data_IF_765088510041
#
_entry.id   IF_765088510041
#
_cell.length_a   1.000
_cell.length_b   1.000
_cell.length_c   1.000
_cell.angle_alpha   90.00
_cell.angle_beta   90.00
_cell.angle_gamma   90.00
#
_symmetry.space_group_name_H-M   'P 1'
#
loop_
_entity.id
_entity.type
_entity.pdbx_description
1 polymer ?
#
# COMPACT_ATOMS: atom_id res chain seq x y z
N UNK A 1 16.85 -11.52 -13.71
CA UNK A 1 16.40 -10.12 -12.99
C UNK A 1 16.34 -10.41 -11.57
N UNK A 2 16.87 -9.99 -10.72
CA UNK A 2 16.73 -10.17 -9.17
C UNK A 2 15.79 -9.78 -8.54
N UNK A 3 15.42 -10.82 -7.89
CA UNK A 3 13.97 -10.20 -6.72
C UNK A 3 13.63 -8.58 -6.78
N UNK A 4 14.90 -8.06 -5.96
CA UNK A 4 14.90 -6.72 -5.82
C UNK A 4 14.41 -5.58 -6.75
N UNK A 5 14.61 -6.23 -7.98
CA UNK A 5 13.94 -5.38 -9.68
C UNK A 5 12.60 -5.86 -9.49
N UNK A 6 12.14 -7.15 -9.46
CA UNK A 6 11.07 -7.28 -9.88
C UNK A 6 10.08 -6.49 -8.46
N UNK A 7 10.57 -6.68 -7.67
CA UNK A 7 9.39 -5.72 -6.30
C UNK A 7 9.68 -4.06 -6.56
N UNK A 8 10.48 -4.00 -7.23
CA UNK A 8 10.06 -2.24 -7.59
C UNK A 8 9.40 -2.09 -8.53
N UNK A 9 9.91 -3.21 -9.15
CA UNK A 9 8.48 -2.63 -10.39
C UNK A 9 7.08 -3.08 -10.64
N UNK A 10 6.73 -4.08 -9.23
CA UNK A 10 5.36 -4.28 -8.77
C UNK A 10 4.95 -2.75 -7.83
N UNK A 11 5.94 -1.93 -7.09
CA UNK A 11 5.82 -1.23 -6.01
C UNK A 11 5.50 0.28 -7.24
N UNK A 12 5.93 0.36 -8.20
CA UNK A 12 5.86 1.29 -9.32
C UNK A 12 4.81 1.42 -10.01
N UNK A 13 4.30 0.34 -10.43
CA UNK A 13 3.37 -0.03 -11.18
C UNK A 13 1.89 0.05 -10.45
N UNK A 14 1.70 -0.29 -8.96
CA UNK A 14 0.65 0.12 -8.02
C UNK A 14 0.65 1.80 -7.75
N UNK A 15 2.25 1.95 -7.66
CA UNK A 15 1.91 3.37 -7.44
C UNK A 15 1.24 4.05 -8.56
N UNK A 16 1.94 4.02 -9.64
CA UNK A 16 1.36 4.28 -11.32
C UNK A 16 0.08 4.23 -11.23
N UNK A 17 -0.83 3.33 -10.81
CA UNK A 17 -2.19 2.85 -10.99
C UNK A 17 -2.63 3.67 -9.85
N UNK A 18 -2.12 4.21 -8.77
CA UNK A 18 -2.60 4.79 -7.61
C UNK A 18 -2.77 6.58 -7.89
N UNK A 19 -1.85 6.75 -8.27
CA UNK A 19 -1.39 8.71 -8.93
C UNK A 19 -2.23 8.39 -10.20
N UNK A 20 -2.90 7.67 -11.28
CA UNK A 20 -3.71 8.10 -12.22
C UNK A 20 -5.06 7.90 -12.19
N UNK A 21 -5.46 7.49 -10.51
CA UNK A 21 -6.70 6.82 -9.80
C UNK A 21 -7.09 8.54 -9.90
N UNK A 22 -8.80 9.02 -10.52
CA UNK A 22 -9.03 10.10 -10.22
C UNK A 22 -9.30 10.95 -8.76
N UNK A 23 -9.80 9.57 -8.32
CA UNK A 23 -9.99 9.95 -6.65
C UNK A 23 -8.86 10.65 -5.82
N UNK A 24 -7.63 10.08 -6.42
CA UNK A 24 -6.27 10.20 -5.70
C UNK A 24 -6.22 11.95 -5.33
N UNK A 25 -5.66 12.25 -4.19
CA UNK A 25 -5.64 13.53 -3.86
C UNK A 25 -4.27 14.09 -4.70
N UNK A 26 -4.11 15.15 -5.69
CA UNK A 26 -2.47 15.53 -6.23
C UNK A 26 -2.14 16.69 -5.71
N UNK A 27 -3.15 17.31 -5.28
CA UNK A 27 -2.66 18.95 -4.97
C UNK A 27 -2.39 19.37 -3.27
N UNK A 28 -2.00 17.94 -2.36
CA UNK A 28 -1.45 17.93 -1.10
C UNK A 28 -0.61 17.08 -0.93
N UNK A 29 0.06 16.92 0.27
CA UNK A 29 0.88 15.77 0.75
C UNK A 29 -0.73 14.72 1.25
N UNK A 30 -0.01 13.21 0.74
CA UNK A 30 -1.38 12.13 0.79
C UNK A 30 -0.83 11.30 1.73
N UNK A 31 -1.59 11.27 2.45
CA UNK A 31 -1.76 9.37 3.34
C UNK A 31 -1.75 8.25 2.86
N UNK A 32 -0.98 7.82 2.45
CA UNK A 32 -1.08 6.47 1.75
C UNK A 32 -0.93 5.08 3.25
N UNK A 33 -1.50 4.18 2.48
CA UNK A 33 -1.73 2.73 3.63
C UNK A 33 -1.13 1.72 2.42
N UNK A 34 0.36 1.09 2.85
CA UNK A 34 0.55 0.41 2.43
C UNK A 34 0.22 -1.17 3.11
N UNK A 35 -0.77 -1.72 2.25
CA UNK A 35 -1.05 -3.11 2.59
C UNK A 35 -0.08 -4.30 2.42
N UNK A 36 0.20 -4.91 3.70
CA UNK A 36 0.47 -6.38 3.42
C UNK A 36 -0.38 -7.80 4.34
N UNK A 37 -0.19 -8.91 3.08
CA UNK A 37 -1.12 -10.02 3.22
C UNK A 37 -0.46 -11.16 2.94
N UNK A 38 -0.70 -12.24 4.02
CA UNK A 38 -0.15 -13.84 3.83
C UNK A 38 0.20 -13.89 2.62
N UNK A 39 1.35 -14.62 2.31
CA UNK A 39 0.74 -14.91 0.69
C UNK A 39 -0.08 -16.57 1.36
N UNK A 40 0.00 -17.37 1.81
CA UNK A 40 -0.76 -19.06 1.17
C UNK A 40 -1.68 -18.50 3.12
N UNK A 41 -2.60 -19.41 3.09
CA UNK A 41 -3.64 -19.57 4.02
C UNK A 41 -4.58 -18.56 3.95
N UNK A 42 -5.84 -18.51 4.74
CA UNK A 42 -7.13 -17.71 4.94
C UNK A 42 -6.39 -16.49 5.51
N UNK A 43 -6.80 -15.80 5.08
CA UNK A 43 -6.29 -14.14 5.49
C UNK A 43 -7.35 -13.73 6.48
N UNK A 44 -6.98 -13.75 7.93
CA UNK A 44 -7.57 -13.03 9.17
C UNK A 44 -7.06 -11.17 9.05
N UNK A 45 -7.49 -10.56 9.71
CA UNK A 45 -7.18 -8.99 9.86
C UNK A 45 -6.41 -8.84 10.67
N UNK A 46 -6.24 -9.59 11.70
CA UNK A 46 -5.12 -9.67 12.69
C UNK A 46 -3.75 -9.92 11.91
N UNK A 47 -3.78 -10.76 10.58
CA UNK A 47 -2.57 -11.26 10.01
C UNK A 47 -2.52 -9.95 9.27
N UNK A 48 -3.25 -8.98 8.46
CA UNK A 48 -3.07 -8.27 7.79
C UNK A 48 -1.85 -6.91 8.67
N UNK A 49 -0.42 -6.37 7.86
CA UNK A 49 0.43 -5.35 8.24
C UNK A 49 0.18 -4.27 7.45
N UNK A 50 -0.16 -2.94 8.04
CA UNK A 50 -0.52 -1.78 7.60
C UNK A 50 0.56 -1.00 7.87
N UNK A 51 1.06 -0.24 6.82
CA UNK A 51 2.27 0.88 7.02
C UNK A 51 1.82 2.19 6.50
N UNK A 52 1.29 3.08 7.22
CA UNK A 52 1.38 4.21 6.97
C UNK A 52 2.24 5.02 6.50
N UNK A 53 1.92 5.67 5.41
CA UNK A 53 3.25 7.04 4.73
C UNK A 53 2.74 7.78 3.99
N UNK A 54 3.10 9.18 4.27
CA UNK A 54 3.00 10.03 3.63
C UNK A 54 3.52 10.24 2.62
N UNK A 55 3.61 10.54 1.00
CA UNK A 55 3.97 11.21 0.18
C UNK A 55 3.01 12.43 -0.53
N UNK A 56 4.17 13.31 -1.50
CA UNK A 56 4.22 14.55 -1.65
C UNK A 56 4.74 14.12 -3.11
N UNK A 57 3.23 14.42 -4.25
CA UNK A 57 3.40 14.33 -5.70
C UNK A 57 4.38 15.38 -6.19
N UNK A 58 4.56 16.63 -5.61
CA UNK A 58 4.83 17.68 -6.02
C UNK A 58 6.62 17.58 -5.87
N UNK A 59 6.68 17.30 -4.38
CA UNK A 59 8.08 16.64 -4.16
C UNK A 59 8.59 15.19 -4.60
N UNK A 60 9.74 14.98 -5.71
CA UNK A 60 9.82 14.29 -6.82
C UNK A 60 11.04 13.47 -5.23
N UNK A 61 11.90 14.37 -4.57
CA UNK A 61 12.62 13.27 -3.38
C UNK A 61 11.66 12.56 -2.85
N UNK A 62 10.53 13.08 -2.15
CA UNK A 62 9.14 12.28 -1.44
C UNK A 62 8.58 11.27 -2.15
N UNK A 63 8.56 11.37 -3.56
CA UNK A 63 8.07 10.33 -4.41
C UNK A 63 9.32 9.13 -4.36
N UNK A 64 10.85 9.39 -4.39
CA UNK A 64 11.97 8.76 -4.00
C UNK A 64 11.55 7.95 -3.03
N UNK A 65 11.65 8.40 -1.76
CA UNK A 65 11.73 7.88 -0.78
C UNK A 65 10.56 7.01 -0.72
N UNK A 66 9.23 7.33 -0.94
CA UNK A 66 8.09 6.16 -0.94
C UNK A 66 8.29 5.22 -0.75
N UNK A 67 8.60 5.37 -2.60
CA UNK A 67 8.80 4.19 -3.51
C UNK A 67 9.90 3.22 -2.82
N UNK A 68 11.47 3.80 -2.95
CA UNK A 68 12.33 3.04 -1.99
C UNK A 68 12.26 2.90 -0.69
N UNK A 69 11.17 3.36 0.20
CA UNK A 69 10.67 2.54 1.60
C UNK A 69 10.02 1.71 1.47
N UNK A 70 8.60 1.44 0.91
CA UNK A 70 7.96 0.74 0.34
C UNK A 70 8.34 -0.67 -0.47
N UNK A 71 9.39 -0.83 -1.33
CA UNK A 71 10.07 -1.88 -1.97
C UNK A 71 11.13 -1.91 -1.11
N UNK A 72 11.50 -1.55 0.25
CA UNK A 72 12.11 -2.38 1.09
C UNK A 72 11.23 -2.86 2.22
N UNK A 73 9.98 -2.17 2.54
CA UNK A 73 9.35 -3.20 3.48
C UNK A 73 8.54 -4.13 2.79
N UNK A 74 8.24 -4.23 1.56
CA UNK A 74 7.60 -5.10 0.58
C UNK A 74 8.90 -6.78 0.35
N UNK A 75 10.12 -6.08 0.41
CA UNK A 75 11.58 -6.97 0.44
C UNK A 75 10.92 -7.94 1.74
N UNK A 76 11.29 -7.08 2.76
CA UNK A 76 11.31 -7.87 4.49
C UNK A 76 9.85 -8.26 4.55
N UNK A 77 8.88 -7.88 4.19
CA UNK A 77 7.37 -8.80 4.20
C UNK A 77 7.31 -10.12 3.51
N UNK A 78 8.29 -10.42 2.48
CA UNK A 78 8.52 -11.22 1.49
C UNK A 78 9.00 -12.32 2.01
N UNK A 79 10.18 -11.77 3.45
CA UNK A 79 11.08 -12.67 3.91
C UNK A 79 10.54 -13.13 4.95
N UNK A 80 9.05 -12.95 5.64
CA UNK A 80 8.27 -12.93 6.70
C UNK A 80 6.93 -13.63 6.12
N UNK A 81 6.83 -14.35 4.80
CA UNK A 81 5.59 -14.92 4.12
C UNK A 81 4.27 -13.74 3.89
N UNK A 82 4.72 -12.72 3.67
CA UNK A 82 3.81 -11.59 3.44
C UNK A 82 4.11 -11.60 1.93
N UNK A 83 2.88 -10.49 1.26
CA UNK A 83 3.18 -9.88 0.23
C UNK A 83 2.74 -8.30 0.05
N UNK A 84 2.37 -7.76 -0.58
CA UNK A 84 2.05 -6.04 -0.71
C UNK A 84 0.47 -6.80 -1.55
N UNK A 85 -0.15 -6.52 -1.29
CA UNK A 85 -1.47 -6.49 -1.78
C UNK A 85 -1.81 -5.18 -2.52
N UNK A 86 -1.56 -3.67 -2.01
CA UNK A 86 -2.08 -2.88 -2.53
C UNK A 86 -1.85 -1.51 -1.47
N UNK A 87 -2.31 -0.60 -2.06
CA UNK A 87 -2.36 1.00 -1.65
C UNK A 87 -3.38 1.04 -1.32
N UNK A 88 -3.84 2.18 0.00
CA UNK A 88 -5.07 2.34 0.23
C UNK A 88 -4.96 3.87 0.65
N UNK A 89 -5.55 4.74 0.11
CA UNK A 89 -5.73 6.41 0.69
C UNK A 89 -7.29 6.66 0.90
N UNK A 90 -7.06 8.03 1.49
CA UNK A 90 -8.30 8.27 1.88
C UNK A 90 -8.98 9.57 0.45
N UNK A 91 -10.12 9.00 -0.16
CA UNK A 91 -10.52 10.25 -1.12
C UNK A 91 -12.19 10.80 -0.78
N UNK A 92 -12.13 11.88 -1.02
CA UNK A 92 -13.69 12.21 -0.96
C UNK A 92 -14.77 11.84 -0.44
N UNK A 93 -15.10 10.38 -0.90
CA UNK A 93 -15.72 9.31 -1.06
C UNK A 93 -15.19 7.97 0.28
N UNK A 94 -14.25 8.49 1.11
CA UNK A 94 -13.70 7.56 2.03
C UNK A 94 -12.56 6.69 1.52
N UNK A 95 -11.76 6.00 2.64
CA UNK A 95 -11.13 4.99 2.05
C UNK A 95 -10.79 3.91 0.84
N UNK A 96 -9.89 4.18 -0.48
CA UNK A 96 -10.19 3.74 -1.50
C UNK A 96 -8.96 2.80 -1.60
N UNK A 97 -9.22 1.19 -2.58
CA UNK A 97 -8.21 0.78 -2.38
C UNK A 97 -7.77 0.23 -3.58
N UNK A 98 -6.08 0.30 -4.19
CA UNK A 98 -5.45 0.36 -5.23
C UNK A 98 -4.83 -1.25 -5.52
N UNK A 99 -5.41 -2.42 -5.68
CA UNK A 99 -4.68 -3.73 -5.69
C UNK A 99 -4.61 -4.28 -7.11
N UNK A 100 -3.53 -5.14 -7.50
CA UNK A 100 -3.02 -5.84 -8.83
C UNK A 100 -3.85 -7.24 -8.17
N UNK A 101 -4.11 -7.73 -6.54
CA UNK A 101 -4.47 -8.98 -6.51
C UNK A 101 -6.23 -9.50 -6.38
N UNK A 102 -6.53 -10.18 -7.36
CA UNK A 102 -7.76 -10.66 -7.67
C UNK A 102 -8.87 -11.14 -6.40
N UNK A 103 -8.22 -11.31 -5.07
CA UNK A 103 -8.75 -11.77 -4.37
C UNK A 103 -9.38 -10.24 -3.04
N UNK A 104 -10.52 -10.55 -3.25
CA UNK A 104 -11.34 -9.25 -2.40
C UNK A 104 -11.13 -9.46 -0.91
N UNK A 105 -10.60 -8.52 -0.33
CA UNK A 105 -10.13 -8.07 0.94
C UNK A 105 -10.27 -6.74 1.52
N UNK A 106 -11.28 -6.55 0.69
CA UNK A 106 -11.45 -4.80 0.98
C UNK A 106 -12.18 -4.75 2.17
N UNK A 107 -13.17 -5.43 2.93
CA UNK A 107 -14.07 -5.47 4.39
C UNK A 107 -12.65 -5.48 5.40
N UNK A 108 -12.10 -6.37 5.39
CA UNK A 108 -10.84 -7.02 6.24
C UNK A 108 -9.68 -5.54 6.47
N UNK A 109 -9.17 -5.47 5.14
CA UNK A 109 -7.91 -4.10 4.79
C UNK A 109 -9.04 -2.77 5.44
N UNK A 110 -10.10 -2.38 5.31
CA UNK A 110 -10.63 -1.28 5.96
C UNK A 110 -10.86 -1.33 7.15
N UNK A 111 -11.20 -2.50 7.77
CA UNK A 111 -11.99 -2.52 9.74
C UNK A 111 -10.28 -2.41 10.05
N UNK A 112 -9.10 -3.20 9.29
CA UNK A 112 -8.07 -3.14 9.96
C UNK A 112 -7.18 -1.51 10.32
N UNK A 113 -7.58 -0.78 8.69
CA UNK A 113 -6.86 0.47 9.05
C UNK A 113 -7.87 1.37 10.17
N UNK A 114 -9.47 0.97 10.08
CA UNK A 114 -10.19 2.23 10.88
C UNK A 114 -9.60 1.82 12.37
N UNK A 115 -9.51 0.35 13.07
CA UNK A 115 -9.10 -0.03 14.20
C UNK A 115 -7.81 0.69 14.63
N UNK A 116 -6.88 1.04 13.35
CA UNK A 116 -5.38 1.19 13.56
C UNK A 116 -5.40 2.96 13.72
N UNK A 117 -6.51 3.40 13.25
CA UNK A 117 -6.49 5.09 13.38
C UNK A 117 -7.35 5.30 14.77
N UNK A 118 -8.21 4.34 15.67
CA UNK A 118 -8.67 4.69 16.57
C UNK A 118 -7.55 4.50 17.82
N UNK A 119 -6.96 3.29 17.64
CA UNK A 119 -5.90 3.31 18.40
C UNK A 119 -5.00 4.15 18.93
N UNK A 120 -5.02 5.50 17.80
CA UNK A 120 -4.01 6.59 18.07
C UNK A 120 -4.62 7.67 18.82
#
# INVERSE_FOLDING_TARGET
MSIRHQMRQKVESLFKSMIDDPDFPREEEAVVYVVFVPQEGEVSEEQIEVSEQEVDLEDKESVKRFLDRTTRESLEADVKGQKIYGYVFESEEGLKIITQESEDLSDLILTRIERMREEV
#
